data_IF_403647232066
#
_entry.id   IF_403647232066
#
_cell.length_a   1.000
_cell.length_b   1.000
_cell.length_c   1.000
_cell.angle_alpha   90.00
_cell.angle_beta   90.00
_cell.angle_gamma   90.00
#
_symmetry.space_group_name_H-M   'P 1'
#
loop_
_entity.id
_entity.type
_entity.pdbx_description
1 polymer ?
#
# COMPACT_ATOMS: atom_id res chain seq x y z
N UNK A 1 16.08 -3.08 6.09
CA UNK A 1 15.16 -2.41 6.51
C UNK A 1 13.39 -3.54 6.37
N UNK A 2 13.17 -3.74 7.05
CA UNK A 2 11.85 -4.42 7.30
C UNK A 2 10.47 -3.24 6.36
N UNK A 3 10.05 -3.52 5.43
CA UNK A 3 8.98 -2.43 4.99
C UNK A 3 7.81 -3.19 5.09
N UNK A 4 7.39 -3.93 5.87
CA UNK A 4 6.07 -4.79 6.55
C UNK A 4 6.50 -4.12 8.31
N UNK A 5 4.91 -3.71 8.16
CA UNK A 5 4.53 -3.05 9.65
C UNK A 5 3.37 -3.90 10.22
N UNK A 6 3.13 -4.14 11.08
CA UNK A 6 1.86 -4.59 12.29
C UNK A 6 1.34 -3.23 12.73
N UNK A 7 -0.18 -2.67 12.19
CA UNK A 7 -0.54 -1.23 13.19
C UNK A 7 -1.49 -1.92 13.95
N UNK A 8 -1.88 -1.12 14.96
CA UNK A 8 -3.34 -1.06 15.33
C UNK A 8 -4.49 -0.86 14.32
N UNK A 9 -5.71 -2.15 14.91
CA UNK A 9 -6.36 -2.86 13.52
C UNK A 9 -7.50 -1.03 13.09
N UNK A 10 -7.20 -1.01 12.15
CA UNK A 10 -8.44 0.03 11.20
C UNK A 10 -9.04 -0.49 10.32
N UNK A 11 -9.71 0.39 9.98
CA UNK A 11 -10.32 0.16 8.37
C UNK A 11 -10.03 1.07 7.33
N UNK A 12 -9.67 0.50 6.16
CA UNK A 12 -9.25 1.67 5.32
C UNK A 12 -9.98 2.83 5.05
N UNK A 13 -11.03 2.89 5.05
CA UNK A 13 -11.56 4.41 5.03
C UNK A 13 -10.72 5.10 6.80
N UNK A 14 -10.61 4.83 7.27
CA UNK A 14 -10.28 5.58 8.59
C UNK A 14 -8.63 5.45 8.35
N UNK A 15 -7.84 5.02 7.68
CA UNK A 15 -6.71 4.98 7.47
C UNK A 15 -6.39 5.58 6.45
N UNK A 16 -7.32 6.19 5.24
CA UNK A 16 -7.69 7.13 4.15
C UNK A 16 -7.55 8.56 4.43
N UNK A 17 -7.85 8.79 5.97
CA UNK A 17 -7.92 9.97 6.46
C UNK A 17 -6.57 10.14 7.19
N UNK A 18 -5.87 9.41 7.67
CA UNK A 18 -4.06 9.88 8.21
C UNK A 18 -3.48 10.82 7.01
N UNK A 19 -3.13 12.20 6.85
CA UNK A 19 -2.35 12.67 6.08
C UNK A 19 -1.89 12.44 4.84
N UNK A 20 -3.03 11.32 4.27
CA UNK A 20 -2.62 11.06 2.87
C UNK A 20 -3.14 11.91 2.04
N UNK A 21 -2.74 13.19 1.34
CA UNK A 21 -3.35 13.99 0.32
C UNK A 21 -3.35 12.84 -1.24
N UNK A 22 -4.11 13.04 -1.99
CA UNK A 22 -4.01 13.00 -3.33
C UNK A 22 -2.99 11.17 -3.49
N UNK A 23 -4.04 10.06 -3.57
CA UNK A 23 -4.04 9.14 -3.21
C UNK A 23 -4.77 8.53 -4.40
N UNK A 24 -4.78 7.40 -5.26
CA UNK A 24 -6.08 6.65 -6.03
C UNK A 24 -6.04 4.85 -5.12
N UNK A 25 -6.81 5.02 -4.49
CA UNK A 25 -7.61 3.35 -3.77
C UNK A 25 -7.72 2.57 -4.65
N UNK A 26 -7.36 1.73 -4.05
CA UNK A 26 -8.10 0.18 -4.82
C UNK A 26 -8.36 -0.99 -3.62
N UNK A 27 -9.47 -1.69 -3.91
CA UNK A 27 -9.97 -2.60 -2.75
C UNK A 27 -11.22 -2.07 -2.23
N UNK A 28 -11.61 -2.61 -1.01
CA UNK A 28 -12.72 -2.21 -0.20
C UNK A 28 -12.48 -1.24 0.91
N UNK A 29 -13.19 -0.15 1.19
CA UNK A 29 -13.15 0.57 2.38
C UNK A 29 -13.65 0.34 3.47
N UNK A 30 -14.15 -0.27 3.62
CA UNK A 30 -14.39 -1.30 4.85
C UNK A 30 -13.60 -2.71 5.61
N UNK A 31 -12.49 -2.62 4.58
CA UNK A 31 -11.46 -4.01 5.09
C UNK A 31 -11.02 -3.56 6.31
N UNK A 32 -10.91 -4.51 7.15
CA UNK A 32 -10.01 -4.51 8.23
C UNK A 32 -8.28 -4.55 7.96
N UNK A 33 -7.58 -3.61 8.15
CA UNK A 33 -5.96 -3.59 7.75
C UNK A 33 -5.51 -4.01 9.42
N UNK A 34 -4.23 -4.94 9.44
CA UNK A 34 -3.41 -4.99 10.74
C UNK A 34 -2.00 -5.00 10.19
N UNK A 35 -1.79 -5.25 8.28
CA UNK A 35 -0.36 -5.29 8.56
C UNK A 35 -0.21 -4.71 6.87
N UNK A 36 0.31 -3.61 7.22
CA UNK A 36 0.97 -2.87 5.81
C UNK A 36 2.41 -3.13 5.34
N UNK A 37 2.18 -3.14 4.09
CA UNK A 37 3.52 -3.73 3.53
C UNK A 37 3.74 -2.24 2.30
N UNK A 38 4.51 -1.44 2.87
CA UNK A 38 5.41 -0.43 1.97
C UNK A 38 6.21 -0.69 0.91
N UNK A 39 5.59 -0.88 -0.56
CA UNK A 39 6.52 -1.09 -1.07
C UNK A 39 6.98 -0.36 -1.85
N UNK A 40 7.94 -0.46 -2.94
CA UNK A 40 8.55 0.32 -4.04
C UNK A 40 7.55 0.32 -5.00
N UNK A 41 7.69 0.80 -6.45
CA UNK A 41 6.79 1.49 -7.30
C UNK A 41 6.05 0.52 -8.20
N UNK A 42 5.39 -0.03 -8.54
CA UNK A 42 4.39 -0.79 -8.64
C UNK A 42 4.01 -0.52 -10.22
N UNK A 43 5.41 -1.00 -11.11
CA UNK A 43 5.10 -0.55 -13.06
C UNK A 43 4.49 -1.51 -13.84
N UNK A 44 4.17 -2.68 -13.68
CA UNK A 44 4.26 -3.68 -14.23
C UNK A 44 5.36 -4.55 -14.70
N UNK A 45 6.41 -4.43 -13.68
CA UNK A 45 7.52 -5.47 -14.32
C UNK A 45 7.45 -6.89 -13.67
N UNK A 46 8.16 -7.79 -14.51
CA UNK A 46 8.28 -9.06 -13.80
C UNK A 46 8.55 -8.95 -12.18
N UNK A 47 9.37 -8.22 -11.46
CA UNK A 47 9.43 -7.90 -10.23
C UNK A 47 8.45 -7.54 -9.50
N UNK A 48 7.49 -7.49 -10.09
CA UNK A 48 6.09 -6.90 -9.04
C UNK A 48 5.34 -8.18 -8.69
N UNK A 49 5.92 -9.51 -9.47
CA UNK A 49 5.22 -10.88 -8.98
C UNK A 49 6.16 -11.27 -7.74
N UNK A 50 6.92 -10.56 -7.26
CA UNK A 50 7.32 -10.98 -5.99
C UNK A 50 6.43 -9.97 -4.73
N UNK A 51 5.95 -8.92 -4.65
CA UNK A 51 4.85 -8.33 -4.73
C UNK A 51 3.47 -9.26 -3.98
N UNK A 52 3.14 -9.74 -5.14
CA UNK A 52 2.22 -10.82 -4.81
C UNK A 52 2.36 -11.80 -4.31
N UNK A 53 3.70 -12.27 -4.34
CA UNK A 53 3.97 -13.93 -3.50
C UNK A 53 4.31 -13.56 -2.30
N UNK A 54 5.05 -12.09 -1.89
CA UNK A 54 5.17 -11.43 -0.34
C UNK A 54 3.27 -11.63 0.26
N UNK A 55 2.81 -11.02 -0.85
CA UNK A 55 1.25 -10.31 -0.26
C UNK A 55 0.72 -11.90 0.40
N UNK A 56 0.70 -12.62 -0.55
CA UNK A 56 0.05 -14.35 -0.20
C UNK A 56 1.12 -15.14 1.06
N UNK A 57 2.24 -14.89 1.08
CA UNK A 57 3.03 -16.06 1.71
C UNK A 57 2.92 -14.90 3.33
N UNK A 58 2.81 -13.68 3.54
CA UNK A 58 2.84 -13.46 4.82
C UNK A 58 1.35 -12.44 5.49
N UNK A 59 0.32 -13.25 4.45
CA UNK A 59 -1.18 -12.21 4.88
C UNK A 59 -1.37 -10.75 4.82
N UNK A 60 -0.25 -10.50 4.16
CA UNK A 60 -0.66 -8.85 4.20
C UNK A 60 -2.10 -8.40 3.14
N UNK A 61 -2.49 -7.09 3.85
CA UNK A 61 -4.04 -7.14 3.22
C UNK A 61 -3.54 -5.12 3.26
N UNK A 62 -3.14 -4.39 3.32
CA UNK A 62 -2.61 -3.47 2.90
C UNK A 62 -1.52 -2.72 2.12
N UNK A 63 -1.26 -2.65 1.02
CA UNK A 63 -0.02 -2.04 0.23
C UNK A 63 -0.46 -0.85 -0.01
N UNK A 64 0.86 -0.08 0.25
CA UNK A 64 1.11 1.43 0.14
C UNK A 64 2.48 1.35 -0.70
N UNK A 65 2.29 2.51 -2.03
CA UNK A 65 3.14 2.33 -2.95
C UNK A 65 3.11 3.85 -3.30
N UNK A 66 4.04 4.41 -3.64
CA UNK A 66 4.16 5.60 -4.70
C UNK A 66 3.95 5.86 -6.09
N UNK A 67 4.25 4.83 -7.05
CA UNK A 67 3.03 4.74 -8.00
C UNK A 67 2.44 3.55 -8.39
N UNK A 68 1.68 3.30 -9.22
CA UNK A 68 0.86 2.26 -9.38
C UNK A 68 0.61 2.29 -11.15
N UNK A 69 0.69 1.19 -12.17
CA UNK A 69 -0.05 1.29 -13.41
C UNK A 69 -0.57 0.56 -12.76
N UNK A 70 -2.04 0.47 -13.39
CA UNK A 70 -3.44 -0.13 -13.11
C UNK A 70 -3.14 -1.98 -14.24
N UNK A 71 -2.29 -2.36 -13.69
CA UNK A 71 -2.00 -3.85 -14.57
C UNK A 71 -1.15 -4.43 -13.13
N UNK A 72 -0.95 -5.95 -13.62
CA UNK A 72 -0.55 -6.54 -12.74
C UNK A 72 -1.03 -6.69 -11.10
N UNK A 73 -0.38 -5.95 -10.22
CA UNK A 73 -0.92 -6.35 -8.97
C UNK A 73 -1.81 -5.17 -8.66
N UNK A 74 -2.60 -4.37 -8.94
CA UNK A 74 -3.74 -3.64 -9.04
C UNK A 74 -4.94 -4.23 -9.39
N UNK A 75 -4.53 -5.33 -10.96
CA UNK A 75 -5.82 -5.77 -11.01
C UNK A 75 -5.90 -7.35 -9.99
N UNK A 76 -4.34 -7.97 -10.06
CA UNK A 76 -4.68 -8.79 -8.90
C UNK A 76 -5.64 -8.49 -7.59
N UNK A 77 -5.09 -7.53 -6.77
CA UNK A 77 -5.87 -6.86 -5.92
C UNK A 77 -7.31 -6.63 -6.20
N UNK A 78 -7.86 -6.21 -7.20
CA UNK A 78 -9.20 -5.85 -7.73
C UNK A 78 -10.13 -7.47 -7.60
N UNK A 79 -9.37 -8.66 -8.63
CA UNK A 79 -9.89 -9.71 -8.59
C UNK A 79 -9.96 -10.64 -7.20
N UNK A 80 -9.04 -10.44 -5.90
CA UNK A 80 -9.03 -10.67 -4.65
C UNK A 80 -9.90 -10.12 -4.19
N UNK A 81 -10.33 -9.10 -4.53
CA UNK A 81 -11.64 -8.10 -4.09
C UNK A 81 -13.05 -8.68 -4.87
N UNK A 82 -12.92 -9.39 -5.63
CA UNK A 82 -14.14 -10.25 -6.68
C UNK A 82 -14.55 -11.23 -5.52
N UNK A 83 -13.37 -11.84 -5.02
CA UNK A 83 -13.66 -13.03 -4.35
C UNK A 83 -13.78 -12.75 -2.80
N UNK A 84 -13.89 -11.76 -2.69
CA UNK A 84 -14.47 -11.41 -1.27
C UNK A 84 -13.38 -11.25 -0.32
N UNK A 85 -12.01 -11.54 -0.49
CA UNK A 85 -10.45 -11.18 0.20
C UNK A 85 -10.50 -9.82 0.14
N UNK A 86 -10.39 -9.85 1.28
CA UNK A 86 -10.33 -8.22 1.77
C UNK A 86 -8.75 -8.03 2.17
N UNK A 87 -8.63 -7.36 0.80
CA UNK A 87 -7.52 -6.59 0.15
C UNK A 87 -7.25 -5.11 -0.04
N UNK A 88 -6.64 -4.38 0.35
CA UNK A 88 -6.53 -3.02 -0.36
C UNK A 88 -4.98 -2.03 -0.85
N UNK A 89 -5.11 -1.17 -1.47
CA UNK A 89 -3.92 -0.92 -2.43
C UNK A 89 -4.36 1.40 -1.94
N UNK A 90 -3.49 1.81 -1.56
CA UNK A 90 -2.72 3.41 -1.25
C UNK A 90 -1.73 3.37 -2.35
N UNK A 91 -2.00 3.94 -3.75
CA UNK A 91 -1.32 4.56 -4.43
C UNK A 91 -1.46 5.96 -4.26
N UNK A 92 -0.05 6.47 -3.85
CA UNK A 92 0.48 7.94 -3.67
C UNK A 92 0.87 8.16 -5.01
N UNK A 93 1.09 9.51 -4.93
CA UNK A 93 2.12 10.01 -6.07
C UNK A 93 3.18 9.80 -5.65
N UNK A 94 4.33 10.06 -6.16
CA UNK A 94 5.86 9.87 -5.81
C UNK A 94 6.21 10.84 -4.71
N UNK A 95 5.72 11.99 -5.16
CA UNK A 95 6.42 13.43 -4.54
C UNK A 95 5.53 13.02 -2.63
N UNK A 96 4.84 13.04 -2.90
CA UNK A 96 3.24 12.84 -1.51
C UNK A 96 4.38 11.98 -0.59
N UNK A 97 4.74 10.56 -1.19
CA UNK A 97 4.85 9.62 -0.16
C UNK A 97 7.09 10.18 -0.14
N UNK A 98 7.91 10.54 -0.75
CA UNK A 98 8.98 11.04 -0.74
C UNK A 98 8.99 12.95 0.48
N UNK A 99 7.99 13.67 0.22
CA UNK A 99 7.70 14.34 0.97
C UNK A 99 8.55 14.34 2.55
N UNK A 100 7.49 13.26 3.05
CA UNK A 100 6.89 12.67 4.57
C UNK A 100 8.21 12.04 4.73
N UNK A 101 9.11 11.45 3.96
CA UNK A 101 10.27 11.25 4.69
C UNK A 101 11.64 12.08 4.32
N UNK A 102 11.08 13.14 3.81
CA UNK A 102 12.37 14.19 3.47
C UNK A 102 12.24 15.02 5.02
N UNK A 103 10.54 15.49 5.20
CA UNK A 103 10.67 15.81 6.26
C UNK A 103 11.44 15.40 7.85
N UNK A 104 11.16 13.97 7.65
CA UNK A 104 11.55 12.98 9.01
C UNK A 104 12.94 13.28 9.04
N UNK A 105 13.61 13.03 8.15
CA UNK A 105 15.27 13.13 7.58
C UNK A 105 15.76 14.13 8.14
N UNK A 106 15.25 15.35 7.84
CA UNK A 106 15.35 16.81 8.34
C UNK A 106 15.36 16.87 9.35
N UNK A 107 14.61 16.26 10.29
CA UNK A 107 14.05 16.32 11.39
C UNK A 107 15.27 15.60 12.67
N UNK A 108 15.92 14.36 11.50
CA UNK A 108 16.31 13.78 12.41
C UNK A 108 17.99 14.19 12.41
N UNK A 109 18.27 15.32 10.96
CA UNK A 109 19.56 15.84 10.78
C UNK A 109 19.87 17.04 11.46
N UNK A 110 18.80 18.14 12.59
CA UNK A 110 19.18 18.58 13.05
C UNK A 110 18.71 18.29 14.44
#
# INVERSE_FOLDING_TARGET
MSNDYEIPETTARKLAHYRLHGFCFIGNPDTVIKRVYVTGHILGHLSDSDSISKINDEDINCLITPELVNFTVAEYIRDEGMLKEDRCIFAHDHFNYEEIRIEWYAGYLW
#
